data_IF_250507610446
#
_entry.id   IF_250507610446
#
_cell.length_a   1.000
_cell.length_b   1.000
_cell.length_c   1.000
_cell.angle_alpha   90.00
_cell.angle_beta   90.00
_cell.angle_gamma   90.00
#
_symmetry.space_group_name_H-M   'P 1'
#
loop_
_entity.id
_entity.type
_entity.pdbx_description
1 polymer ?
#
# COMPACT_ATOMS: atom_id res chain seq x y z
N UNK A 1 6.98 -96.95 36.35
CA UNK A 1 5.49 -96.81 35.80
C UNK A 1 5.07 -95.35 36.40
N UNK A 2 4.33 -94.70 35.68
CA UNK A 2 3.18 -93.35 36.42
C UNK A 2 3.61 -92.64 37.38
N UNK A 3 2.69 -91.21 37.55
CA UNK A 3 2.41 -90.68 36.42
C UNK A 3 2.48 -88.87 36.97
N UNK A 4 2.47 -88.13 36.47
CA UNK A 4 2.34 -86.58 36.60
C UNK A 4 0.94 -86.37 37.07
N UNK A 5 0.80 -85.43 38.12
CA UNK A 5 -0.25 -83.84 37.65
C UNK A 5 -0.39 -83.53 39.52
N UNK A 6 0.28 -82.47 39.45
CA UNK A 6 -0.35 -81.05 39.75
C UNK A 6 0.38 -80.04 40.17
N UNK A 7 0.40 -79.13 38.81
CA UNK A 7 0.47 -78.05 38.39
C UNK A 7 -0.81 -76.93 39.01
N UNK A 8 -0.68 -76.43 40.05
CA UNK A 8 -1.63 -75.85 40.61
C UNK A 8 -1.96 -74.19 40.05
N UNK A 9 -2.76 -74.26 39.31
CA UNK A 9 -3.75 -72.98 38.76
C UNK A 9 -3.80 -71.58 39.30
N UNK A 10 -2.73 -71.71 40.01
CA UNK A 10 -2.66 -70.39 40.66
C UNK A 10 -1.94 -69.13 40.22
N UNK A 11 -0.72 -69.50 39.25
CA UNK A 11 0.07 -68.81 38.63
C UNK A 11 -0.60 -68.39 37.03
N UNK A 12 -1.60 -68.95 36.67
CA UNK A 12 -1.94 -68.38 34.97
C UNK A 12 -2.98 -68.06 35.34
N UNK A 13 -4.22 -67.77 36.27
CA UNK A 13 -5.01 -66.67 36.04
C UNK A 13 -4.39 -65.09 36.23
N UNK A 14 -3.27 -65.22 37.37
CA UNK A 14 -3.07 -63.88 37.79
C UNK A 14 -1.89 -63.30 36.32
N UNK A 15 -1.03 -63.93 35.38
CA UNK A 15 -0.39 -64.33 34.28
C UNK A 15 -1.51 -64.01 33.37
N UNK A 16 -2.78 -64.01 33.06
CA UNK A 16 -4.02 -63.99 31.89
C UNK A 16 -4.22 -62.58 32.70
N UNK A 17 -4.72 -62.62 33.91
CA UNK A 17 -5.23 -60.76 34.22
C UNK A 17 -4.34 -59.69 33.88
N UNK A 18 -2.65 -60.33 33.70
CA UNK A 18 -2.16 -59.21 33.46
C UNK A 18 -1.99 -58.96 32.41
N UNK A 19 -1.85 -59.68 31.46
CA UNK A 19 -2.34 -59.63 29.89
C UNK A 19 -3.04 -59.41 29.37
N UNK A 20 -4.11 -59.25 29.81
CA UNK A 20 -5.73 -58.68 29.47
C UNK A 20 -5.84 -57.01 29.94
N UNK A 21 -5.55 -56.91 31.17
CA UNK A 21 -5.09 -55.65 31.90
C UNK A 21 -3.81 -54.64 30.83
N UNK A 22 -2.90 -55.16 30.18
CA UNK A 22 -1.86 -54.74 29.14
C UNK A 22 -2.76 -54.49 27.82
N UNK A 23 -3.17 -55.52 27.35
CA UNK A 23 -3.85 -55.86 26.08
C UNK A 23 -5.27 -54.83 26.24
N UNK A 24 -5.88 -54.42 27.20
CA UNK A 24 -6.89 -53.09 27.67
C UNK A 24 -6.13 -52.12 27.51
N UNK A 25 -4.98 -51.75 28.28
CA UNK A 25 -4.58 -50.44 28.16
C UNK A 25 -4.15 -50.36 26.81
N UNK A 26 -2.99 -50.93 26.01
CA UNK A 26 -2.77 -50.99 24.41
C UNK A 26 -3.83 -50.86 23.56
N UNK A 27 -4.69 -51.65 23.72
CA UNK A 27 -6.20 -51.04 23.00
C UNK A 27 -7.17 -49.71 23.25
N UNK A 28 -6.96 -49.39 24.96
CA UNK A 28 -7.22 -48.05 25.00
C UNK A 28 -6.44 -46.84 25.05
N UNK A 29 -5.11 -47.23 24.89
CA UNK A 29 -4.59 -45.94 23.99
C UNK A 29 -4.64 -46.12 22.77
N UNK A 30 -4.78 -47.19 22.23
CA UNK A 30 -5.19 -47.00 20.50
C UNK A 30 -6.38 -46.54 20.07
N UNK A 31 -7.35 -46.65 20.99
CA UNK A 31 -8.73 -46.36 20.72
C UNK A 31 -8.13 -44.26 21.37
N UNK A 32 -7.75 -44.50 22.38
CA UNK A 32 -7.41 -42.89 22.56
C UNK A 32 -6.69 -42.16 21.56
N UNK A 33 -5.82 -42.65 21.08
CA UNK A 33 -4.98 -41.81 19.99
C UNK A 33 -5.75 -42.17 18.75
N UNK A 34 -6.46 -42.93 18.36
CA UNK A 34 -7.50 -42.89 16.96
C UNK A 34 -8.42 -42.27 17.15
N UNK A 35 -9.40 -41.77 18.27
CA UNK A 35 -10.45 -40.60 18.68
C UNK A 35 -9.49 -39.24 18.69
N UNK A 36 -8.47 -39.09 19.23
CA UNK A 36 -7.51 -37.72 19.05
C UNK A 36 -7.57 -37.55 17.54
N UNK A 37 -6.83 -38.45 16.82
CA UNK A 37 -6.19 -38.45 15.35
C UNK A 37 -7.84 -38.11 14.53
N UNK A 38 -8.82 -38.67 14.84
CA UNK A 38 -10.44 -38.71 14.43
C UNK A 38 -10.73 -37.16 14.50
N UNK A 39 -10.74 -36.55 15.77
CA UNK A 39 -11.10 -35.40 16.29
C UNK A 39 -9.86 -34.29 15.64
N UNK A 40 -9.16 -34.79 15.54
CA UNK A 40 -7.95 -33.57 15.19
C UNK A 40 -8.07 -33.31 13.56
N UNK A 41 -8.37 -34.59 13.10
CA UNK A 41 -8.66 -34.32 11.35
C UNK A 41 -9.88 -34.10 11.01
N UNK A 42 -10.62 -34.31 12.12
CA UNK A 42 -12.43 -33.12 11.63
C UNK A 42 -11.94 -31.74 11.90
N UNK A 43 -11.27 -31.34 13.45
CA UNK A 43 -10.95 -30.01 13.61
C UNK A 43 -10.15 -29.31 12.63
N UNK A 44 -9.23 -29.01 12.05
CA UNK A 44 -8.18 -29.23 10.92
C UNK A 44 -9.18 -28.99 9.51
N UNK A 45 -9.91 -29.86 9.20
CA UNK A 45 -10.65 -29.67 7.94
C UNK A 45 -12.16 -28.81 8.43
N UNK A 46 -12.26 -28.65 9.79
CA UNK A 46 -13.59 -27.25 9.80
C UNK A 46 -13.22 -26.28 10.18
N UNK A 47 -11.81 -25.83 10.55
CA UNK A 47 -11.14 -24.48 10.62
C UNK A 47 -10.65 -24.33 9.36
N UNK A 48 -10.25 -25.51 8.48
CA UNK A 48 -10.15 -24.81 6.96
C UNK A 48 -11.52 -24.74 6.37
N UNK A 49 -13.09 -25.57 6.62
CA UNK A 49 -13.83 -24.91 5.65
C UNK A 49 -14.72 -23.38 6.46
N UNK A 50 -14.31 -23.66 7.88
CA UNK A 50 -15.08 -22.38 8.31
C UNK A 50 -14.19 -20.72 7.58
N UNK A 51 -12.81 -20.68 7.66
CA UNK A 51 -11.73 -19.84 6.70
C UNK A 51 -12.49 -19.69 5.49
N UNK A 52 -12.79 -20.87 4.53
CA UNK A 52 -13.31 -20.64 3.43
C UNK A 52 -14.74 -20.24 3.21
N UNK A 53 -15.68 -20.38 4.04
CA UNK A 53 -16.77 -19.69 4.21
C UNK A 53 -16.53 -17.90 3.95
N UNK A 54 -16.01 -17.78 5.52
CA UNK A 54 -15.49 -16.41 5.47
C UNK A 54 -14.51 -15.67 4.45
N UNK A 55 -13.74 -16.40 4.08
CA UNK A 55 -12.76 -15.97 2.92
C UNK A 55 -13.90 -15.28 1.74
N UNK A 56 -14.21 -16.76 1.32
CA UNK A 56 -15.35 -16.43 0.33
C UNK A 56 -16.52 -15.43 0.45
N UNK A 57 -16.88 -14.98 2.05
CA UNK A 57 -18.31 -13.75 2.10
C UNK A 57 -17.43 -12.23 1.86
N UNK A 58 -16.41 -12.66 2.41
CA UNK A 58 -15.09 -11.13 2.37
C UNK A 58 -15.06 -10.98 1.36
N UNK A 59 -14.91 -11.51 0.30
CA UNK A 59 -14.01 -11.48 -1.12
C UNK A 59 -15.92 -11.32 -2.22
N UNK A 60 -16.85 -11.62 -1.59
CA UNK A 60 -17.70 -11.19 -2.48
C UNK A 60 -18.07 -10.05 -2.19
N UNK A 61 -18.45 -9.79 -0.98
CA UNK A 61 -18.67 -8.18 0.10
C UNK A 61 -17.90 -7.34 -0.92
N UNK A 62 -16.80 -7.32 -1.04
CA UNK A 62 -15.57 -6.54 -1.34
C UNK A 62 -15.77 -6.45 -3.16
N UNK A 63 -16.06 -7.48 -3.93
CA UNK A 63 -16.26 -7.93 -5.20
C UNK A 63 -17.47 -6.67 -5.54
N UNK A 64 -18.74 -6.99 -4.78
CA UNK A 64 -19.76 -6.18 -5.01
C UNK A 64 -19.77 -4.59 -5.24
N UNK A 65 -18.76 -4.29 -4.07
CA UNK A 65 -18.25 -3.06 -3.78
C UNK A 65 -17.58 -2.63 -5.06
N UNK A 66 -16.49 -2.86 -5.44
CA UNK A 66 -15.95 -2.76 -6.82
C UNK A 66 -16.96 -2.91 -8.23
N UNK A 67 -17.43 -3.69 -8.12
CA UNK A 67 -18.29 -3.99 -9.29
C UNK A 67 -19.61 -2.18 -9.32
N UNK A 68 -20.16 -2.01 -7.99
CA UNK A 68 -20.77 -0.93 -7.71
C UNK A 68 -19.64 0.78 -7.64
N UNK A 69 -18.09 0.57 -8.02
CA UNK A 69 -17.39 1.82 -8.16
C UNK A 69 -17.30 1.42 -10.01
N UNK A 70 -17.22 0.13 -10.44
CA UNK A 70 -17.21 0.41 -11.80
C UNK A 70 -18.48 0.60 -12.79
N UNK A 71 -19.89 0.81 -12.08
CA UNK A 71 -21.07 0.85 -12.58
C UNK A 71 -21.16 2.70 -11.84
N UNK A 72 -21.09 2.99 -10.90
CA UNK A 72 -21.71 4.38 -10.37
C UNK A 72 -20.78 5.85 -10.47
N UNK A 73 -19.16 5.20 -10.55
CA UNK A 73 -17.92 6.08 -10.55
C UNK A 73 -17.78 6.32 -11.84
N UNK A 74 -18.09 7.78 -12.27
CA UNK A 74 -17.73 8.05 -13.83
C UNK A 74 -15.93 9.04 -13.91
N UNK A 75 -15.58 8.89 -12.83
CA UNK A 75 -14.08 9.46 -12.46
C UNK A 75 -13.01 8.50 -12.71
N UNK A 76 -12.49 7.57 -14.17
CA UNK A 76 -11.65 6.52 -14.11
C UNK A 76 -10.80 7.16 -13.54
N UNK A 77 -9.81 7.52 -12.85
CA UNK A 77 -8.62 7.71 -12.36
C UNK A 77 -8.74 7.28 -10.82
N UNK A 78 -9.86 7.70 -10.34
CA UNK A 78 -10.30 8.13 -8.69
C UNK A 78 -10.87 6.53 -8.37
N UNK A 79 -11.55 5.88 -9.62
CA UNK A 79 -12.36 4.53 -9.56
C UNK A 79 -11.23 3.67 -9.29
N UNK A 80 -10.27 3.31 -10.61
CA UNK A 80 -9.26 2.70 -10.71
C UNK A 80 -8.32 2.53 -9.44
N UNK A 81 -7.84 3.61 -8.80
CA UNK A 81 -6.80 3.62 -7.66
C UNK A 81 -7.95 3.10 -6.53
N UNK A 82 -9.55 3.47 -6.11
CA UNK A 82 -10.06 2.78 -5.01
C UNK A 82 -10.08 1.78 -5.41
N UNK A 83 -10.29 1.19 -6.40
CA UNK A 83 -10.57 -0.32 -6.78
C UNK A 83 -9.44 -1.31 -6.47
N UNK A 84 -8.24 -0.72 -7.04
CA UNK A 84 -6.81 -1.00 -5.97
C UNK A 84 -7.43 -1.50 -4.88
N UNK A 85 -7.20 -0.55 -4.20
CA UNK A 85 -7.35 -0.45 -2.40
C UNK A 85 -8.36 -1.62 -1.99
N UNK A 86 -9.83 -1.55 -2.77
CA UNK A 86 -11.00 -2.76 -2.25
C UNK A 86 -10.34 -4.01 -2.37
N UNK A 87 -9.00 -4.13 -3.73
CA UNK A 87 -8.68 -5.82 -3.97
C UNK A 87 -8.18 -6.04 -2.51
N UNK A 88 -7.61 -5.40 -1.47
CA UNK A 88 -6.70 -5.79 -0.26
C UNK A 88 -7.50 -7.00 0.20
N UNK A 89 -8.67 -6.76 0.47
CA UNK A 89 -9.97 -7.77 1.31
C UNK A 89 -10.00 -8.98 0.56
N UNK A 90 -9.97 -9.10 -0.97
CA UNK A 90 -9.87 -10.54 -1.75
C UNK A 90 -8.84 -11.29 -1.52
N UNK A 91 -7.70 -10.47 -1.74
CA UNK A 91 -6.30 -10.65 -2.23
C UNK A 91 -6.34 -11.36 -0.54
N UNK A 92 -6.02 -10.45 0.79
CA UNK A 92 -5.54 -11.20 1.64
C UNK A 92 -6.62 -12.63 2.22
N UNK A 93 -7.70 -12.09 1.68
CA UNK A 93 -8.60 -13.31 2.44
C UNK A 93 -8.37 -14.64 1.71
N UNK A 94 -8.22 -14.45 0.58
CA UNK A 94 -7.69 -15.91 -0.48
C UNK A 94 -6.42 -16.06 -0.22
N UNK A 95 -5.19 -15.41 -0.15
CA UNK A 95 -3.96 -15.50 0.62
C UNK A 95 -4.30 -15.99 2.20
N UNK A 96 -4.69 -15.65 2.97
CA UNK A 96 -4.88 -15.88 4.27
C UNK A 96 -5.51 -18.10 4.50
N UNK A 97 -6.39 -17.82 3.42
CA UNK A 97 -7.35 -19.33 3.03
C UNK A 97 -5.86 -20.24 2.58
N UNK A 98 -5.20 -20.22 1.40
CA UNK A 98 -4.66 -20.44 1.04
C UNK A 98 -3.00 -21.01 1.79
N UNK A 99 -2.83 -20.02 2.86
CA UNK A 99 -1.92 -19.99 3.74
C UNK A 99 -1.97 -21.21 4.69
N UNK A 100 -3.49 -21.09 4.87
CA UNK A 100 -4.00 -21.92 6.05
C UNK A 100 -3.70 -23.47 5.71
N UNK A 101 -4.51 -23.91 3.90
CA UNK A 101 -4.27 -24.98 3.33
C UNK A 101 -2.91 -25.71 3.23
N UNK A 102 -1.75 -24.66 3.19
CA UNK A 102 -0.61 -25.28 2.31
C UNK A 102 0.36 -24.23 3.23
N UNK A 103 0.80 -24.84 4.88
CA UNK A 103 1.49 -24.35 6.18
C UNK A 103 2.68 -23.97 5.29
N UNK A 104 3.45 -24.68 4.49
CA UNK A 104 4.88 -24.79 4.01
C UNK A 104 5.01 -23.64 3.36
N UNK A 105 3.97 -23.13 2.37
CA UNK A 105 4.04 -22.28 1.50
C UNK A 105 3.53 -20.55 2.30
N UNK A 106 3.26 -20.66 3.40
CA UNK A 106 2.48 -19.61 4.07
C UNK A 106 3.91 -18.25 4.30
N UNK A 107 5.23 -18.71 4.16
CA UNK A 107 5.89 -17.26 4.38
C UNK A 107 5.88 -17.03 2.73
N UNK A 108 6.05 -17.39 1.46
CA UNK A 108 5.60 -16.86 0.45
C UNK A 108 4.51 -16.32 0.01
N UNK A 109 3.48 -16.91 0.63
CA UNK A 109 2.23 -15.81 0.81
C UNK A 109 2.16 -14.66 1.57
N UNK A 110 2.65 -14.61 2.51
CA UNK A 110 2.92 -13.49 3.12
C UNK A 110 3.74 -12.46 2.30
N UNK A 111 5.41 -12.72 1.91
CA UNK A 111 5.70 -12.00 1.52
C UNK A 111 4.71 -11.06 -0.01
N UNK A 112 4.23 -11.91 -0.50
CA UNK A 112 3.43 -11.26 -1.48
C UNK A 112 2.16 -10.75 -0.82
N UNK A 113 1.48 -10.67 0.15
CA UNK A 113 0.93 -9.55 0.99
C UNK A 113 1.60 -8.22 1.10
N UNK A 114 2.68 -8.45 1.89
CA UNK A 114 3.41 -7.20 1.75
C UNK A 114 4.12 -6.50 0.78
N UNK A 115 4.01 -7.26 -0.29
CA UNK A 115 4.11 -6.27 -1.41
C UNK A 115 2.84 -5.47 -1.98
N UNK A 116 1.62 -6.04 -2.13
CA UNK A 116 0.46 -5.51 -1.82
C UNK A 116 0.26 -4.39 -1.28
N UNK A 117 0.24 -4.71 0.15
CA UNK A 117 0.54 -2.91 0.69
C UNK A 117 1.25 -2.01 0.26
N UNK A 118 2.68 -2.52 -0.20
CA UNK A 118 2.79 -1.14 -0.75
C UNK A 118 2.06 -0.54 -2.12
N UNK A 119 1.69 -1.40 -2.65
CA UNK A 119 1.18 -1.12 -3.81
C UNK A 119 -0.46 -0.35 -3.35
N UNK A 120 -0.94 -0.82 -2.47
CA UNK A 120 -2.22 0.06 -2.17
C UNK A 120 -1.70 1.24 -1.63
N UNK A 121 -0.84 1.28 -0.90
CA UNK A 121 0.00 2.77 -0.03
C UNK A 121 -0.19 3.66 -0.94
N UNK A 122 0.44 2.76 -2.30
CA UNK A 122 0.67 3.74 -3.43
C UNK A 122 -0.28 4.31 -4.03
N UNK A 123 -1.42 3.74 -4.33
CA UNK A 123 -2.83 3.95 -4.84
C UNK A 123 -3.69 4.79 -4.20
N UNK A 124 -3.63 4.78 -2.73
CA UNK A 124 -3.99 5.77 -2.10
C UNK A 124 -3.44 6.88 -2.24
N UNK A 125 -1.98 7.13 -2.70
CA UNK A 125 -1.29 8.41 -2.57
C UNK A 125 -1.88 8.78 -3.42
N UNK A 126 -1.97 8.02 -4.78
CA UNK A 126 -2.29 8.85 -6.17
C UNK A 126 -3.43 9.13 -5.90
N UNK A 127 -4.36 8.43 -5.34
CA UNK A 127 -6.09 8.81 -4.80
C UNK A 127 -6.48 10.63 -3.94
N UNK A 128 -5.32 10.73 -3.02
CA UNK A 128 -5.35 12.13 -3.04
C UNK A 128 -4.64 12.86 -3.68
N UNK A 129 -3.65 12.91 -4.86
CA UNK A 129 -3.08 13.74 -5.38
C UNK A 129 -4.28 13.90 -6.58
N UNK A 130 -5.01 12.78 -6.80
CA UNK A 130 -5.50 13.18 -8.52
C UNK A 130 -7.02 13.72 -7.91
N UNK A 131 -6.89 13.60 -6.32
CA UNK A 131 -8.16 14.10 -6.01
C UNK A 131 -7.88 15.58 -5.67
N UNK A 132 -6.67 15.56 -5.12
CA UNK A 132 -6.00 17.24 -5.23
C UNK A 132 -6.17 18.45 -6.78
N UNK A 133 -6.49 17.32 -8.02
CA UNK A 133 -6.20 17.59 -9.24
C UNK A 133 -5.07 17.63 -10.12
N UNK A 134 -3.60 17.74 -9.50
CA UNK A 134 -2.41 17.24 -10.13
C UNK A 134 -1.13 17.25 -9.66
N UNK A 135 -0.38 16.55 -9.56
CA UNK A 135 1.24 16.74 -9.09
C UNK A 135 1.53 18.36 -9.61
N UNK A 136 1.39 18.87 -10.31
CA UNK A 136 1.86 19.58 -10.60
C UNK A 136 0.66 21.34 -10.16
N UNK A 137 0.09 21.18 -10.03
CA UNK A 137 -1.08 22.10 -9.86
C UNK A 137 -0.44 21.90 -8.34
N UNK A 138 -0.56 20.76 -7.20
CA UNK A 138 -0.08 20.57 -6.56
C UNK A 138 1.38 20.96 -5.65
N UNK A 139 2.13 21.12 -6.92
CA UNK A 139 3.63 21.94 -6.81
C UNK A 139 3.04 23.14 -6.43
N UNK A 140 2.46 23.92 -7.71
CA UNK A 140 2.04 25.58 -7.50
C UNK A 140 1.66 26.03 -6.17
N UNK A 141 0.80 25.36 -5.63
CA UNK A 141 -0.59 25.26 -4.36
C UNK A 141 0.54 25.47 -3.15
N UNK A 142 1.47 24.49 -3.03
CA UNK A 142 2.51 24.58 -2.09
C UNK A 142 3.91 25.50 -2.27
N UNK A 143 3.65 26.02 -3.16
CA UNK A 143 4.81 27.11 -3.58
C UNK A 143 4.00 28.88 -3.09
N UNK A 144 3.22 28.54 -2.78
CA UNK A 144 2.26 29.94 -2.60
C UNK A 144 2.01 30.12 -1.35
N UNK A 145 1.90 28.81 -0.55
CA UNK A 145 1.97 28.97 0.98
C UNK A 145 3.08 29.41 1.72
N UNK A 146 2.84 30.37 2.57
CA UNK A 146 3.51 31.27 3.30
C UNK A 146 4.62 30.34 4.18
N UNK A 147 4.53 29.29 5.20
CA UNK A 147 4.94 28.76 5.84
C UNK A 147 5.16 27.38 5.29
N UNK A 148 6.48 27.15 5.28
CA UNK A 148 7.28 25.84 5.31
C UNK A 148 6.77 24.50 6.30
N UNK A 149 6.15 23.42 5.55
CA UNK A 149 5.55 22.33 6.24
C UNK A 149 7.22 21.71 7.37
N UNK A 150 6.89 22.25 8.67
CA UNK A 150 8.25 21.37 9.26
C UNK A 150 8.14 20.19 9.26
N UNK A 151 9.15 19.46 10.11
CA UNK A 151 8.55 17.81 10.06
C UNK A 151 8.38 17.79 11.62
N UNK A 152 7.17 16.41 11.70
CA UNK A 152 7.01 15.91 12.72
C UNK A 152 7.56 14.94 13.49
N UNK A 153 7.30 15.37 14.65
CA UNK A 153 8.07 14.01 15.94
C UNK A 153 7.55 12.38 15.08
N UNK A 154 8.81 12.24 15.23
CA UNK A 154 9.96 11.71 16.02
C UNK A 154 11.16 12.61 14.90
N UNK A 155 11.33 12.76 14.02
CA UNK A 155 11.86 13.55 12.84
C UNK A 155 12.21 14.80 12.94
N UNK A 156 11.71 15.86 14.01
CA UNK A 156 11.53 17.26 13.94
C UNK A 156 12.66 17.95 13.92
N UNK A 157 13.92 17.19 14.19
CA UNK A 157 14.82 17.94 14.39
C UNK A 157 16.05 17.76 13.31
N UNK A 158 15.48 17.76 11.85
CA UNK A 158 15.76 17.42 10.81
C UNK A 158 15.26 18.45 9.58
N UNK A 159 16.22 18.83 8.79
CA UNK A 159 16.19 20.21 8.05
C UNK A 159 15.53 20.59 7.28
N UNK A 160 14.17 21.08 7.75
CA UNK A 160 12.68 21.18 6.68
C UNK A 160 13.12 21.37 5.27
N UNK A 161 12.24 20.67 4.32
CA UNK A 161 12.46 20.68 2.99
C UNK A 161 11.80 21.84 2.65
N UNK A 162 12.51 22.71 1.30
CA UNK A 162 12.05 23.30 0.45
C UNK A 162 10.49 23.12 -0.03
N UNK A 163 10.36 24.82 0.26
CA UNK A 163 9.02 24.34 -0.27
C UNK A 163 8.52 24.72 -1.49
N UNK A 164 7.01 24.26 -2.21
CA UNK A 164 6.58 23.31 -3.19
C UNK A 164 6.66 22.23 -3.86
N UNK A 165 7.15 22.59 -5.36
CA UNK A 165 7.15 21.48 -6.14
C UNK A 165 8.87 20.60 -5.66
N UNK A 166 9.51 21.34 -4.76
CA UNK A 166 10.78 20.01 -3.58
C UNK A 166 10.41 19.48 -2.65
N UNK A 167 9.62 20.16 -2.31
CA UNK A 167 8.65 19.15 -0.91
C UNK A 167 7.93 18.01 -1.42
N UNK A 168 7.59 18.51 -2.46
CA UNK A 168 5.81 17.72 -3.33
C UNK A 168 7.24 16.12 -3.39
N UNK A 169 8.10 16.63 -4.27
CA UNK A 169 8.81 15.66 -5.10
C UNK A 169 9.52 14.95 -3.79
N UNK A 170 10.08 15.39 -3.15
CA UNK A 170 10.85 14.20 -1.91
C UNK A 170 9.84 14.01 -0.96
N UNK A 171 8.43 14.29 -0.82
CA UNK A 171 7.48 13.49 -0.26
C UNK A 171 7.28 12.43 -1.31
N UNK A 172 6.94 12.74 -2.28
CA UNK A 172 6.36 11.45 -3.26
C UNK A 172 7.41 10.46 -3.38
N UNK A 173 9.09 10.80 -3.74
CA UNK A 173 9.91 10.21 -3.64
C UNK A 173 9.99 9.30 -2.16
N UNK A 174 9.82 9.56 -1.65
CA UNK A 174 9.77 8.86 0.14
C UNK A 174 8.77 7.88 0.27
N UNK A 175 7.55 8.53 0.18
CA UNK A 175 6.41 7.33 -0.23
C UNK A 175 6.81 6.39 -1.45
N UNK A 176 7.33 6.59 -2.96
CA UNK A 176 6.76 5.85 -3.59
C UNK A 176 8.71 4.50 -3.52
N UNK A 177 9.50 5.00 -2.71
CA UNK A 177 10.74 4.39 -2.29
C UNK A 177 10.26 2.70 -2.21
N UNK A 178 8.72 2.78 -1.32
CA UNK A 178 8.27 1.81 -0.85
C UNK A 178 8.39 0.65 -1.64
N UNK A 179 7.72 0.53 -2.66
CA UNK A 179 7.73 -0.53 -4.01
C UNK A 179 8.25 -0.97 -4.27
N UNK A 180 9.52 -0.13 -4.42
CA UNK A 180 11.14 -0.86 -5.24
C UNK A 180 11.66 -1.90 -4.17
N UNK A 181 11.58 -1.14 -3.10
CA UNK A 181 12.13 -2.00 -1.92
C UNK A 181 11.47 -2.83 -1.17
N UNK A 182 10.24 -3.15 -1.48
CA UNK A 182 9.08 -4.26 -1.04
C UNK A 182 9.65 -5.16 -2.06
N UNK A 183 9.90 -5.15 -3.64
CA UNK A 183 9.90 -5.85 -4.75
C UNK A 183 11.32 -6.53 -4.64
N UNK A 184 12.25 -6.00 -4.02
CA UNK A 184 13.57 -6.03 -3.62
C UNK A 184 13.42 -7.43 -2.42
N UNK A 185 12.72 -6.72 -1.65
CA UNK A 185 12.61 -8.17 -0.20
C UNK A 185 12.03 -9.11 -0.89
N UNK A 186 10.84 -8.95 -1.38
CA UNK A 186 10.06 -10.34 -1.93
C UNK A 186 10.91 -10.99 -2.38
N UNK A 187 11.72 -10.47 -3.61
CA UNK A 187 12.47 -11.21 -4.17
C UNK A 187 13.80 -12.15 -3.71
N UNK A 188 14.16 -11.23 -2.89
CA UNK A 188 15.26 -11.81 -1.68
C UNK A 188 14.85 -12.89 -1.13
N UNK A 189 13.77 -12.78 -0.17
CA UNK A 189 12.92 -13.87 0.40
C UNK A 189 12.66 -14.84 -0.46
N UNK A 190 12.22 -14.64 -1.03
CA UNK A 190 11.51 -15.87 -2.03
C UNK A 190 12.94 -16.77 -2.38
N UNK A 191 14.28 -16.26 -2.56
CA UNK A 191 15.88 -16.95 -2.92
C UNK A 191 15.60 -17.74 -1.63
N UNK A 192 16.01 -16.94 -0.13
CA UNK A 192 15.90 -17.33 0.71
C UNK A 192 15.31 -18.38 1.31
N UNK A 193 14.09 -18.37 0.97
CA UNK A 193 13.12 -19.51 1.07
C UNK A 193 13.44 -21.09 0.28
N UNK A 194 14.00 -20.59 -0.92
CA UNK A 194 13.99 -21.80 -2.05
C UNK A 194 15.55 -22.21 -1.51
N UNK A 195 16.27 -21.25 -1.24
CA UNK A 195 17.69 -22.19 -0.36
C UNK A 195 17.17 -22.42 0.80
N UNK A 196 16.54 -22.05 1.20
CA UNK A 196 16.34 -22.76 3.18
C UNK A 196 17.04 -22.28 4.33
N UNK A 197 17.09 -20.63 4.09
CA UNK A 197 17.76 -19.67 4.84
C UNK A 197 17.30 -19.05 5.25
N UNK A 198 15.82 -18.91 5.01
CA UNK A 198 15.17 -17.65 5.56
C UNK A 198 15.05 -17.12 6.55
N UNK A 199 14.36 -18.73 7.15
CA UNK A 199 13.86 -18.84 8.78
C UNK A 199 12.82 -18.14 9.50
N UNK A 200 11.82 -18.61 9.04
CA UNK A 200 10.63 -17.80 9.12
C UNK A 200 10.26 -17.65 11.00
N UNK A 201 9.76 -16.33 11.26
CA UNK A 201 9.49 -16.44 12.70
C UNK A 201 10.58 -17.11 13.84
N UNK A 202 11.95 -17.30 12.58
CA UNK A 202 12.86 -17.15 14.16
C UNK A 202 13.33 -15.97 14.09
N UNK A 203 14.25 -15.69 15.52
CA UNK A 203 14.82 -14.16 15.80
C UNK A 203 16.32 -14.20 16.07
N UNK A 204 16.94 -15.48 15.31
CA UNK A 204 18.12 -15.47 15.11
C UNK A 204 19.13 -14.57 14.24
N UNK A 205 19.85 -13.51 14.19
CA UNK A 205 21.00 -13.39 13.52
C UNK A 205 21.74 -13.84 12.32
N UNK A 206 21.60 -14.81 12.08
CA UNK A 206 21.87 -15.79 11.29
C UNK A 206 21.01 -16.02 9.95
N UNK A 207 19.59 -15.87 10.17
CA UNK A 207 18.62 -16.10 9.14
C UNK A 207 18.21 -14.79 8.52
N UNK A 208 17.45 -14.97 7.43
CA UNK A 208 17.59 -13.94 6.65
C UNK A 208 15.99 -13.16 6.82
N UNK A 209 15.39 -13.85 7.55
CA UNK A 209 13.85 -13.28 7.84
C UNK A 209 14.03 -11.84 8.98
N UNK A 210 14.69 -12.06 9.58
CA UNK A 210 14.87 -10.79 10.68
C UNK A 210 15.81 -9.39 9.91
N UNK A 211 16.36 -9.67 9.36
CA UNK A 211 16.92 -8.37 8.47
C UNK A 211 16.12 -7.64 7.45
N UNK A 212 15.37 -8.89 6.67
CA UNK A 212 14.73 -8.51 5.71
C UNK A 212 13.42 -7.86 6.54
N UNK A 213 12.60 -8.24 7.21
CA UNK A 213 11.70 -7.59 7.90
C UNK A 213 12.32 -5.97 8.64
N UNK A 214 13.03 -6.11 9.58
CA UNK A 214 13.51 -5.05 9.43
C UNK A 214 13.61 -3.95 8.71
N UNK A 215 14.23 -4.19 7.32
CA UNK A 215 13.99 -2.94 6.14
C UNK A 215 13.22 -2.93 5.45
N UNK A 216 12.14 -3.90 5.75
CA UNK A 216 10.94 -3.81 5.21
C UNK A 216 10.36 -2.55 6.48
N UNK A 217 10.43 -2.81 7.44
CA UNK A 217 9.53 -1.88 8.18
C UNK A 217 10.17 -0.48 8.78
N UNK A 218 11.59 -0.36 8.33
CA UNK A 218 12.11 1.26 8.36
C UNK A 218 11.92 1.73 6.80
N UNK A 219 11.42 1.06 5.85
CA UNK A 219 11.00 1.47 4.85
C UNK A 219 9.61 1.89 4.51
N UNK A 220 9.04 1.22 5.26
CA UNK A 220 7.51 1.67 5.36
C UNK A 220 7.20 2.72 6.76
N UNK A 221 7.82 2.22 7.76
CA UNK A 221 7.62 4.01 8.36
C UNK A 221 8.00 5.18 7.40
N UNK A 222 9.59 4.82 6.83
CA UNK A 222 9.46 6.01 6.19
C UNK A 222 8.55 6.61 5.02
N UNK A 223 7.99 6.22 4.26
CA UNK A 223 6.82 6.10 3.39
C UNK A 223 5.76 6.46 4.38
N UNK A 224 5.31 5.92 5.07
CA UNK A 224 4.27 6.55 6.06
C UNK A 224 4.42 7.92 6.47
N UNK A 225 5.92 8.10 6.74
CA UNK A 225 6.02 9.38 7.40
C UNK A 225 5.61 10.73 6.42
N UNK A 226 6.14 10.18 5.03
CA UNK A 226 6.32 10.93 3.89
C UNK A 226 4.76 11.26 3.84
N UNK A 227 4.23 10.30 3.62
CA UNK A 227 2.36 10.62 3.24
C UNK A 227 1.82 11.56 4.43
N UNK A 228 2.25 11.62 5.66
CA UNK A 228 1.81 12.38 7.18
C UNK A 228 2.11 13.72 6.97
N UNK A 229 3.86 14.09 6.19
CA UNK A 229 3.96 15.79 5.55
C UNK A 229 2.37 15.97 4.45
N UNK A 230 2.56 14.84 3.48
CA UNK A 230 1.51 15.62 3.10
C UNK A 230 0.44 15.83 2.90
N UNK A 231 0.06 14.85 4.31
CA UNK A 231 -1.63 15.12 4.13
C UNK A 231 -1.53 16.66 5.18
N UNK A 232 -0.76 16.74 6.30
CA UNK A 232 -0.43 18.47 7.32
C UNK A 232 -0.42 19.08 5.97
N UNK A 233 0.44 19.05 4.58
CA UNK A 233 0.54 19.65 3.80
C UNK A 233 -0.86 20.67 3.05
N UNK A 234 -1.53 19.14 3.25
CA UNK A 234 -3.03 19.16 2.26
C UNK A 234 -4.54 19.41 2.86
N UNK A 235 -4.06 18.94 4.37
CA UNK A 235 -5.19 19.02 5.34
C UNK A 235 -6.37 19.54 5.13
N UNK A 236 -6.05 20.85 4.74
CA UNK A 236 -7.43 22.18 4.69
C UNK A 236 -8.15 21.77 3.61
N UNK A 237 -7.91 21.19 2.21
CA UNK A 237 -8.33 20.72 1.24
C UNK A 237 -8.90 19.67 0.75
N UNK A 238 -8.77 18.63 1.69
CA UNK A 238 -8.80 16.97 1.99
C UNK A 238 -9.59 16.93 2.92
N UNK A 239 -10.58 18.04 3.77
CA UNK A 239 -11.42 18.11 4.84
C UNK A 239 -12.69 16.75 4.61
N UNK A 240 -12.92 17.41 3.18
CA UNK A 240 -14.14 16.51 2.22
C UNK A 240 -14.55 15.07 2.54
N UNK A 241 -13.31 14.15 2.05
CA UNK A 241 -13.42 12.90 1.52
C UNK A 241 -12.78 12.30 2.83
N UNK A 242 -12.75 13.07 4.31
CA UNK A 242 -11.94 12.72 5.39
C UNK A 242 -11.30 11.19 5.12
N UNK A 243 -10.01 12.09 4.38
CA UNK A 243 -9.06 11.03 4.57
C UNK A 243 -8.38 10.52 5.05
N UNK A 244 -8.35 10.75 6.40
CA UNK A 244 -7.36 9.44 7.40
C UNK A 244 -8.59 8.39 7.67
N UNK A 245 -9.91 8.61 7.72
CA UNK A 245 -11.10 7.44 7.17
C UNK A 245 -10.41 6.25 6.71
N UNK A 246 -9.87 6.99 5.37
CA UNK A 246 -10.01 6.35 4.01
C UNK A 246 -8.56 5.67 4.27
N UNK A 247 -7.79 6.20 4.81
CA UNK A 247 -5.97 5.28 4.82
C UNK A 247 -6.24 4.62 6.06
N UNK A 248 -6.62 5.15 7.24
CA UNK A 248 -6.48 4.20 8.64
C UNK A 248 -7.30 2.73 7.90
N UNK A 249 -8.42 2.31 7.50
CA UNK A 249 -8.82 1.40 6.47
C UNK A 249 -7.99 0.63 6.28
N UNK A 250 -7.38 1.22 5.51
CA UNK A 250 -6.02 0.39 4.63
C UNK A 250 -4.49 -0.32 5.59
N UNK A 251 -4.35 1.01 6.73
CA UNK A 251 -3.40 0.54 7.20
C UNK A 251 -4.09 -0.28 8.50
N UNK A 252 -4.95 -0.49 8.98
CA UNK A 252 -5.10 -1.12 9.96
C UNK A 252 -5.71 -2.43 9.66
N UNK A 253 -6.00 -2.92 8.82
CA UNK A 253 -5.59 -4.27 8.10
C UNK A 253 -4.56 -4.57 8.76
N UNK A 254 -3.00 -4.03 8.15
CA UNK A 254 -1.75 -4.45 8.36
C UNK A 254 -1.61 -4.71 9.58
N UNK A 255 -2.23 -3.39 10.83
CA UNK A 255 -1.59 -3.10 12.52
C UNK A 255 -2.39 -4.62 13.12
N UNK A 256 -3.59 -4.75 12.21
CA UNK A 256 -4.52 -5.66 13.44
C UNK A 256 -3.85 -7.29 12.97
N UNK A 257 -3.33 -7.53 11.92
CA UNK A 257 -3.22 -8.65 11.09
C UNK A 257 -1.49 -9.10 11.71
N UNK A 258 -0.56 -7.88 11.64
CA UNK A 258 0.78 -7.77 12.53
C UNK A 258 0.54 -8.20 14.19
N UNK A 259 -0.05 -7.41 14.92
CA UNK A 259 -0.89 -7.34 16.34
C UNK A 259 -0.99 -8.67 16.89
N UNK A 260 -2.23 -9.12 16.03
CA UNK A 260 -2.50 -10.58 16.14
C UNK A 260 -1.86 -11.91 16.13
N UNK A 261 -0.87 -11.97 14.69
CA UNK A 261 0.02 -12.88 14.96
C UNK A 261 1.11 -12.58 16.11
N UNK A 262 1.68 -11.28 16.21
CA UNK A 262 2.30 -11.64 17.33
C UNK A 262 1.63 -12.15 18.86
N UNK A 263 0.61 -12.06 19.13
CA UNK A 263 -0.04 -12.23 20.34
C UNK A 263 -0.15 -13.47 20.21
N UNK A 264 -0.49 -14.51 19.22
CA UNK A 264 -0.87 -15.62 18.61
C UNK A 264 0.50 -16.26 19.36
N UNK A 265 1.58 -15.95 18.63
CA UNK A 265 2.75 -16.47 18.69
C UNK A 265 3.50 -16.06 20.26
N UNK A 266 3.08 -15.64 21.13
CA UNK A 266 3.34 -15.22 21.92
C UNK A 266 2.61 -16.26 23.14
N UNK A 267 1.63 -16.64 22.86
CA UNK A 267 0.53 -17.45 23.56
C UNK A 267 0.60 -19.00 23.41
N UNK A 268 1.41 -19.00 21.62
CA UNK A 268 1.82 -20.44 22.04
C UNK A 268 3.11 -20.93 22.61
N UNK A 269 4.03 -19.76 22.41
CA UNK A 269 5.46 -19.42 23.25
C UNK A 269 5.60 -19.74 25.22
N UNK A 270 4.14 -19.28 25.56
CA UNK A 270 3.67 -18.52 27.07
C UNK A 270 3.80 -19.93 27.82
N UNK A 271 2.89 -20.62 27.04
CA UNK A 271 1.88 -22.24 27.28
C UNK A 271 0.67 -22.31 27.52
N UNK A 272 -0.06 -22.13 26.62
CA UNK A 272 -1.76 -22.70 27.11
C UNK A 272 -2.18 -24.21 25.95
N UNK A 273 -1.13 -24.56 25.12
CA UNK A 273 -1.26 -25.31 24.48
C UNK A 273 -0.34 -26.45 24.75
N UNK A 274 0.47 -26.70 25.89
CA UNK A 274 1.45 -27.73 25.85
C UNK A 274 1.14 -28.86 26.70
N UNK A 275 -0.09 -29.26 26.98
CA UNK A 275 -0.19 -30.57 27.73
C UNK A 275 -1.16 -31.21 26.66
N UNK A 276 -2.33 -30.56 25.80
CA UNK A 276 -2.44 -31.38 24.61
C UNK A 276 -2.08 -32.40 23.49
N UNK A 277 -0.90 -31.62 23.33
CA UNK A 277 -0.39 -31.73 21.81
C UNK A 277 0.77 -32.29 21.27
N UNK A 278 1.33 -33.72 22.01
CA UNK A 278 2.52 -34.01 21.42
C UNK A 278 2.50 -34.00 19.86
N UNK A 279 1.36 -34.79 19.51
CA UNK A 279 0.61 -35.59 18.43
C UNK A 279 0.39 -33.92 17.43
N UNK A 280 -0.50 -33.53 17.77
CA UNK A 280 -0.63 -32.10 16.68
C UNK A 280 0.44 -31.69 16.04
N UNK A 281 1.54 -31.38 17.10
CA UNK A 281 2.77 -30.79 16.85
C UNK A 281 3.21 -31.49 15.99
N UNK A 282 3.13 -33.16 16.15
CA UNK A 282 3.99 -33.74 14.90
C UNK A 282 3.46 -33.74 14.00
N UNK A 283 2.01 -33.70 13.92
CA UNK A 283 1.83 -33.73 12.52
C UNK A 283 1.86 -32.71 11.56
N UNK A 284 1.54 -31.75 12.10
CA UNK A 284 1.93 -30.11 11.60
C UNK A 284 2.85 -29.96 11.54
N UNK A 285 4.38 -30.24 12.04
CA UNK A 285 5.88 -30.20 12.39
C UNK A 285 5.97 -31.36 11.03
N UNK A 286 5.52 -31.93 10.50
CA UNK A 286 5.81 -33.21 9.55
C UNK A 286 5.60 -32.36 8.27
N UNK A 287 4.41 -31.66 8.69
CA UNK A 287 3.71 -31.01 6.84
C UNK A 287 4.85 -29.82 6.65
N UNK A 288 5.16 -28.82 7.70
CA UNK A 288 5.49 -28.06 7.56
C UNK A 288 7.29 -27.95 7.21
N UNK A 289 7.75 -29.38 7.17
CA UNK A 289 9.00 -28.98 7.07
C UNK A 289 9.99 -28.37 8.28
N UNK A 290 10.94 -28.77 8.55
CA UNK A 290 12.35 -27.93 8.95
C UNK A 290 12.20 -26.33 9.40
N UNK A 291 10.96 -26.02 8.50
CA UNK A 291 11.25 -24.55 7.68
C UNK A 291 10.90 -23.73 8.42
N UNK A 292 9.67 -23.62 9.13
CA UNK A 292 8.30 -23.31 10.15
C UNK A 292 9.07 -23.45 11.64
N UNK A 293 8.96 -22.33 12.37
CA UNK A 293 8.99 -22.38 13.70
C UNK A 293 7.75 -22.81 14.87
N UNK A 294 6.37 -22.16 14.29
CA UNK A 294 4.83 -22.52 14.47
C UNK A 294 3.86 -22.51 13.63
N UNK A 295 4.05 -23.84 13.06
CA UNK A 295 2.95 -24.17 12.18
C UNK A 295 1.58 -23.97 12.82
N UNK A 296 1.03 -24.23 13.51
CA UNK A 296 -0.34 -24.50 15.04
C UNK A 296 -0.59 -22.58 15.19
N UNK A 297 0.24 -21.87 15.52
CA UNK A 297 -0.01 -20.40 15.39
C UNK A 297 -0.33 -20.01 14.11
N UNK A 298 0.62 -19.99 13.32
CA UNK A 298 0.53 -19.78 11.95
C UNK A 298 -0.66 -19.94 11.30
N UNK A 299 -1.53 -21.36 11.35
CA UNK A 299 -2.90 -21.70 10.86
C UNK A 299 -3.91 -20.99 11.88
N UNK A 300 -3.98 -20.75 12.96
CA UNK A 300 -4.73 -20.07 13.74
C UNK A 300 -4.90 -18.53 13.33
N UNK A 301 -3.62 -18.02 13.25
CA UNK A 301 -3.51 -16.34 12.60
C UNK A 301 -4.02 -16.44 11.33
N UNK A 302 -3.84 -17.38 10.14
CA UNK A 302 -4.70 -17.54 9.15
C UNK A 302 -6.12 -17.74 9.30
N UNK A 303 -6.75 -18.29 10.16
CA UNK A 303 -8.21 -18.50 10.15
C UNK A 303 -8.76 -17.13 11.02
N UNK A 304 -8.06 -16.53 11.51
CA UNK A 304 -8.87 -15.08 12.66
C UNK A 304 -8.69 -14.22 11.18
N UNK A 305 -7.36 -14.33 10.12
CA UNK A 305 -7.51 -13.10 9.75
C UNK A 305 -8.92 -12.95 8.37
N UNK A 306 -8.91 -14.27 8.21
CA UNK A 306 -10.54 -14.96 7.36
C UNK A 306 -11.65 -14.42 7.72
N UNK A 307 -11.56 -14.49 9.13
CA UNK A 307 -12.73 -13.94 9.92
C UNK A 307 -12.70 -12.12 9.87
N UNK A 308 -11.22 -12.06 9.98
CA UNK A 308 -11.84 -10.14 10.45
C UNK A 308 -11.87 -9.85 8.64
N UNK A 309 -11.31 -10.63 7.89
CA UNK A 309 -11.63 -9.67 6.03
C UNK A 309 -12.99 -8.85 6.31
N UNK A 310 -14.24 -10.08 6.49
CA UNK A 310 -15.38 -9.63 6.65
C UNK A 310 -15.92 -8.00 7.56
N UNK A 311 -14.92 -8.01 8.60
CA UNK A 311 -15.56 -6.52 9.22
C UNK A 311 -14.88 -5.70 8.24
N UNK A 312 -13.22 -5.52 7.69
CA UNK A 312 -13.14 -5.07 7.06
C UNK A 312 -13.34 -4.87 5.36
N UNK A 313 -13.78 -5.76 5.12
CA UNK A 313 -14.88 -5.67 3.89
C UNK A 313 -16.17 -4.25 3.96
N UNK A 314 -16.79 -4.82 5.28
CA UNK A 314 -17.44 -3.60 5.82
C UNK A 314 -17.43 -2.25 5.87
N UNK A 315 -16.01 -2.48 6.72
CA UNK A 315 -15.10 -1.04 6.83
C UNK A 315 -14.97 -0.26 5.26
N UNK A 316 -14.30 -1.17 4.38
CA UNK A 316 -14.11 -0.14 3.29
C UNK A 316 -15.61 0.37 2.16
N UNK A 317 -16.33 -0.39 2.49
CA UNK A 317 -17.68 0.21 2.20
C UNK A 317 -18.21 1.27 2.66
N UNK A 318 -17.98 1.27 3.89
CA UNK A 318 -18.21 3.21 5.13
C UNK A 318 -17.38 3.78 4.17
N UNK A 319 -15.72 3.53 4.19
CA UNK A 319 -14.56 4.73 3.90
C UNK A 319 -14.60 5.05 2.57
N UNK A 320 -15.44 3.81 1.55
CA UNK A 320 -15.28 4.11 0.00
C UNK A 320 -16.64 4.03 -0.50
N UNK A 321 -17.63 4.60 -0.23
CA UNK A 321 -18.66 5.01 -0.86
C UNK A 321 -19.23 5.29 -1.83
N UNK A 322 -19.30 4.30 -3.04
CA UNK A 322 -19.35 4.18 -4.70
C UNK A 322 -20.32 5.99 -4.83
N UNK A 323 -20.91 6.59 -3.88
CA UNK A 323 -21.77 8.07 -4.45
C UNK A 323 -21.13 9.26 -4.00
N UNK A 324 -19.48 8.95 -3.34
CA UNK A 324 -18.73 10.31 -3.04
C UNK A 324 -18.85 11.01 -3.84
N UNK A 325 -18.78 10.90 -5.46
CA UNK A 325 -17.99 11.91 -6.23
C UNK A 325 -19.53 11.96 -7.12
N UNK A 326 -20.89 11.81 -7.06
CA UNK A 326 -22.07 11.91 -7.83
C UNK A 326 -22.65 13.38 -7.14
N UNK A 327 -22.17 13.92 -6.20
CA UNK A 327 -22.85 15.10 -5.20
C UNK A 327 -22.86 16.69 -6.52
N UNK A 328 -23.70 17.44 -6.80
CA UNK A 328 -23.59 18.14 -7.32
C UNK A 328 -22.51 19.21 -7.10
N UNK A 329 -22.53 19.25 -5.80
CA UNK A 329 -21.18 20.31 -5.18
C UNK A 329 -19.93 19.74 -5.90
N UNK A 330 -19.46 18.57 -5.86
CA UNK A 330 -18.18 17.83 -6.47
C UNK A 330 -18.08 18.48 -8.10
N UNK A 331 -19.25 18.13 -8.69
CA UNK A 331 -19.03 18.95 -10.09
C UNK A 331 -19.00 20.51 -10.15
N UNK A 332 -19.46 21.00 -9.73
CA UNK A 332 -19.28 23.15 -9.39
C UNK A 332 -18.03 22.99 -9.09
N UNK A 333 -17.27 22.29 -8.10
CA UNK A 333 -15.84 22.70 -7.70
C UNK A 333 -15.16 22.64 -8.84
N UNK A 334 -15.33 21.57 -9.65
CA UNK A 334 -13.92 21.30 -10.08
C UNK A 334 -14.20 20.84 -11.84
N UNK A 335 -15.20 21.46 -12.45
CA UNK A 335 -15.94 21.54 -13.42
C UNK A 335 -16.07 20.81 -14.48
N UNK A 336 -17.17 20.30 -15.81
CA UNK A 336 -17.31 18.99 -16.40
C UNK A 336 -16.02 18.37 -16.93
N UNK A 337 -15.44 17.73 -16.71
CA UNK A 337 -14.47 16.82 -17.14
C UNK A 337 -15.17 15.70 -18.33
N UNK A 338 -13.92 15.62 -19.35
CA UNK A 338 -14.64 15.03 -20.80
C UNK A 338 -15.19 13.53 -19.79
N UNK A 339 -16.93 13.38 -20.19
CA UNK A 339 -17.42 11.75 -19.60
C UNK A 339 -16.76 11.33 -21.08
N UNK A 340 -16.06 9.84 -20.77
CA UNK A 340 -15.69 9.31 -22.02
C UNK A 340 -16.98 8.56 -22.25
N UNK A 341 -17.49 8.27 -23.54
CA UNK A 341 -18.56 8.03 -23.83
C UNK A 341 -18.86 6.40 -23.10
N UNK A 342 -20.23 6.50 -22.72
CA UNK A 342 -20.83 5.20 -22.29
C UNK A 342 -20.32 4.23 -23.60
N UNK A 343 -18.78 3.67 -23.73
CA UNK A 343 -19.39 2.46 -25.00
C UNK A 343 -19.54 1.12 -24.04
N UNK A 344 -19.57 0.44 -24.56
CA UNK A 344 -19.71 -1.25 -23.66
C UNK A 344 -18.62 -1.66 -22.92
N UNK A 345 -17.98 -0.80 -22.17
CA UNK A 345 -16.42 -1.34 -21.66
C UNK A 345 -16.55 -2.69 -20.84
N UNK A 346 -16.35 -3.69 -21.20
CA UNK A 346 -15.92 -5.29 -20.87
C UNK A 346 -15.55 -5.04 -18.79
N UNK A 347 -16.35 -4.98 -18.14
CA UNK A 347 -16.45 -4.72 -16.83
C UNK A 347 -14.87 -5.36 -16.31
N UNK A 348 -14.45 -6.76 -17.27
CA UNK A 348 -12.96 -7.49 -17.09
C UNK A 348 -11.71 -6.36 -17.48
N UNK A 349 -12.19 -5.62 -18.55
CA UNK A 349 -11.26 -4.83 -19.03
C UNK A 349 -10.81 -3.88 -17.99
N UNK A 350 -11.74 -3.05 -18.05
CA UNK A 350 -11.81 -1.93 -16.68
C UNK A 350 -11.15 -2.70 -15.43
N UNK A 351 -11.49 -3.61 -14.72
CA UNK A 351 -10.83 -4.18 -13.91
C UNK A 351 -9.32 -4.26 -13.86
N UNK A 352 -8.81 -5.24 -15.30
CA UNK A 352 -7.49 -5.13 -15.74
C UNK A 352 -6.78 -3.88 -16.24
N UNK A 353 -7.20 -3.12 -15.92
CA UNK A 353 -6.46 -1.89 -16.45
C UNK A 353 -6.41 -1.05 -15.21
N UNK A 354 -7.35 -1.38 -14.22
CA UNK A 354 -7.46 -0.98 -13.14
C UNK A 354 -6.50 -1.82 -11.75
N UNK A 355 -5.64 -2.73 -12.26
CA UNK A 355 -5.00 -3.69 -11.41
C UNK A 355 -3.33 -3.48 -12.21
N UNK A 356 -3.39 -2.31 -13.09
CA UNK A 356 -2.14 -2.23 -13.79
C UNK A 356 -0.79 -2.03 -12.79
N UNK A 357 -0.03 -2.79 -12.01
CA UNK A 357 1.02 -3.19 -10.90
C UNK A 357 2.03 -2.13 -11.68
N UNK A 358 2.20 -1.77 -13.27
CA UNK A 358 3.35 -1.11 -13.64
C UNK A 358 3.33 0.34 -14.39
N UNK A 359 1.74 1.20 -13.45
CA UNK A 359 1.54 2.47 -13.91
C UNK A 359 2.24 3.52 -12.76
N UNK A 360 2.93 3.10 -11.83
CA UNK A 360 3.81 3.75 -10.86
C UNK A 360 4.97 4.21 -11.79
N UNK A 361 5.38 3.70 -13.06
CA UNK A 361 6.62 3.50 -13.92
C UNK A 361 6.06 5.04 -14.04
N UNK A 362 5.43 5.47 -15.14
CA UNK A 362 5.05 6.82 -15.54
C UNK A 362 4.79 7.78 -14.91
N UNK A 363 4.96 7.39 -13.42
CA UNK A 363 4.44 8.39 -12.44
C UNK A 363 5.76 8.57 -11.73
N UNK A 364 7.11 8.22 -11.87
CA UNK A 364 8.06 8.47 -11.43
C UNK A 364 9.01 9.58 -12.34
N UNK A 365 8.92 9.55 -13.71
CA UNK A 365 8.71 10.28 -14.87
C UNK A 365 8.32 11.39 -14.86
N UNK A 366 6.70 11.48 -14.21
CA UNK A 366 5.84 12.57 -13.51
C UNK A 366 6.07 13.58 -13.27
N UNK A 367 7.28 12.73 -11.93
CA UNK A 367 7.71 13.70 -10.58
C UNK A 367 9.10 14.23 -10.64
N UNK A 368 9.90 13.68 -11.59
CA UNK A 368 11.04 14.02 -12.05
C UNK A 368 10.75 15.68 -12.83
N UNK A 369 9.87 14.95 -13.63
CA UNK A 369 9.57 16.53 -14.34
C UNK A 369 9.43 17.79 -12.92
N UNK A 370 8.56 17.81 -12.29
CA UNK A 370 8.79 18.77 -11.19
C UNK A 370 9.32 19.59 -10.77
N UNK A 371 10.12 18.41 -10.16
CA UNK A 371 12.24 19.07 -10.24
C UNK A 371 12.67 19.89 -11.05
N UNK A 372 12.60 19.25 -12.31
CA UNK A 372 13.63 19.64 -13.81
C UNK A 372 12.76 21.02 -13.83
N UNK A 373 11.50 21.12 -14.17
CA UNK A 373 10.51 22.22 -14.10
C UNK A 373 11.00 23.62 -13.58
N UNK A 374 10.87 23.33 -12.28
CA UNK A 374 11.35 24.25 -11.13
C UNK A 374 12.90 24.53 -11.54
N UNK A 375 13.75 23.34 -11.52
CA UNK A 375 15.30 23.91 -11.77
C UNK A 375 15.50 24.60 -12.97
N UNK A 376 15.05 24.50 -14.10
CA UNK A 376 14.78 24.98 -15.12
C UNK A 376 14.56 26.68 -15.20
N UNK A 377 13.28 26.98 -14.32
CA UNK A 377 12.46 28.04 -13.96
C UNK A 377 13.63 29.11 -13.15
N UNK A 378 14.49 28.64 -11.87
CA UNK A 378 14.94 29.29 -11.67
C UNK A 378 16.27 29.90 -12.20
N UNK A 379 17.09 28.92 -13.14
CA UNK A 379 18.15 29.03 -14.01
C UNK A 379 17.72 30.27 -15.05
N UNK A 380 16.66 30.18 -15.48
CA UNK A 380 15.87 31.51 -16.42
C UNK A 380 15.52 32.72 -15.55
N UNK A 381 15.14 32.77 -14.34
CA UNK A 381 15.46 34.00 -13.50
C UNK A 381 16.66 34.14 -13.20
N UNK A 382 17.61 33.52 -12.86
CA UNK A 382 19.13 33.75 -13.07
C UNK A 382 19.76 34.54 -14.04
N UNK A 383 19.41 34.10 -14.83
CA UNK A 383 19.79 34.51 -16.21
C UNK A 383 19.56 35.80 -16.68
N UNK A 384 17.44 35.89 -16.32
CA UNK A 384 17.23 37.39 -16.52
C UNK A 384 18.28 38.47 -16.11
N UNK A 385 18.08 37.75 -14.60
CA UNK A 385 18.42 38.61 -13.62
C UNK A 385 20.20 39.39 -13.64
N UNK A 386 21.06 38.27 -14.13
CA UNK A 386 22.31 39.06 -14.87
C UNK A 386 22.39 39.69 -16.18
N UNK A 387 21.37 39.37 -16.80
CA UNK A 387 21.12 40.16 -18.32
C UNK A 387 20.60 42.18 -17.25
N UNK A 388 19.80 41.74 -16.79
CA UNK A 388 19.32 43.35 -16.05
C UNK A 388 20.62 43.73 -15.04
N UNK A 389 21.37 42.89 -14.60
CA UNK A 389 22.42 43.69 -14.12
C UNK A 389 23.12 44.31 -14.75
N UNK A 390 23.94 43.36 -16.35
CA UNK A 390 24.60 43.45 -17.10
C UNK A 390 24.04 45.26 -17.36
N UNK A 391 22.53 45.11 -18.17
CA UNK A 391 21.93 46.39 -18.88
C UNK A 391 22.25 47.24 -18.18
N UNK A 392 21.79 47.65 -16.60
CA UNK A 392 22.41 48.56 -15.90
C UNK A 392 23.78 49.07 -15.40
N UNK A 393 24.63 48.40 -16.07
CA UNK A 393 26.30 48.51 -15.87
C UNK A 393 27.17 49.21 -17.01
N UNK A 394 26.33 48.67 -17.79
CA UNK A 394 27.01 49.23 -19.38
C UNK A 394 26.14 49.93 -19.78
N UNK A 395 24.72 50.34 -19.58
CA UNK A 395 23.77 51.11 -20.08
C UNK A 395 23.93 51.28 -21.56
N UNK A 396 24.06 50.14 -22.15
CA UNK A 396 23.20 49.91 -23.82
C UNK A 396 22.54 48.86 -24.01
N UNK A 397 21.36 49.24 -24.26
CA UNK A 397 20.73 48.16 -24.82
C UNK A 397 20.95 47.09 -25.94
N UNK A 398 21.80 46.11 -25.76
CA UNK A 398 21.75 45.23 -27.00
C UNK A 398 20.74 44.40 -27.42
N UNK A 399 19.46 45.10 -28.29
CA UNK A 399 18.46 44.14 -29.04
C UNK A 399 18.65 42.52 -29.23
N UNK A 400 20.21 42.38 -29.59
CA UNK A 400 20.57 41.52 -30.17
C UNK A 400 20.66 39.77 -29.56
N UNK A 401 20.97 40.33 -28.41
CA UNK A 401 20.99 39.39 -26.65
C UNK A 401 19.30 38.96 -26.54
N UNK A 402 19.10 39.85 -26.61
CA UNK A 402 17.48 39.45 -25.89
C UNK A 402 16.80 38.58 -27.27
N UNK A 403 16.76 39.21 -28.15
CA UNK A 403 16.53 38.38 -29.69
C UNK A 403 17.13 37.24 -29.55
N UNK A 404 17.77 36.91 -29.04
CA UNK A 404 18.83 35.74 -29.15
C UNK A 404 18.14 34.70 -27.98
N UNK A 405 18.40 35.33 -26.89
CA UNK A 405 17.30 34.44 -25.53
C UNK A 405 15.97 34.26 -26.00
N UNK A 406 15.43 35.24 -26.33
CA UNK A 406 13.68 34.58 -27.02
C UNK A 406 13.29 33.59 -27.86
N UNK A 407 14.56 33.46 -29.28
CA UNK A 407 14.40 32.91 -29.75
C UNK A 407 15.18 31.16 -29.11
N UNK A 408 15.95 30.93 -28.29
CA UNK A 408 16.24 29.83 -27.66
C UNK A 408 15.10 29.21 -26.45
N UNK A 409 14.25 30.36 -26.47
CA UNK A 409 13.19 30.08 -25.33
C UNK A 409 11.82 29.58 -25.99
N UNK A 410 11.73 30.17 -27.40
CA UNK A 410 10.60 30.07 -28.08
C UNK A 410 10.52 29.11 -28.54
N UNK A 411 11.63 28.29 -29.04
CA UNK A 411 11.35 26.46 -29.58
C UNK A 411 11.39 25.96 -28.42
N UNK A 412 11.65 25.88 -27.51
CA UNK A 412 10.72 25.06 -26.59
C UNK A 412 9.59 24.98 -25.73
N UNK A 413 8.85 25.76 -26.23
CA UNK A 413 7.34 25.89 -26.14
C UNK A 413 7.15 24.84 -27.49
N UNK A 414 6.51 23.62 -27.49
CA UNK A 414 5.82 22.91 -28.35
C UNK A 414 4.37 23.22 -27.62
N UNK A 415 3.38 22.79 -28.67
CA UNK A 415 1.97 22.66 -27.88
C UNK A 415 1.33 21.94 -26.67
N UNK A 416 1.61 22.38 -25.89
CA UNK A 416 0.86 22.13 -24.63
C UNK A 416 0.31 23.18 -23.78
N UNK A 417 -0.82 23.33 -23.76
CA UNK A 417 -1.80 24.69 -22.94
C UNK A 417 -2.00 26.08 -23.93
N UNK A 418 -3.56 25.87 -24.22
CA UNK A 418 -3.96 27.03 -24.63
C UNK A 418 -4.73 27.42 -22.94
N UNK A 419 -4.67 27.56 -22.54
CA UNK A 419 -5.03 28.80 -21.44
C UNK A 419 -4.46 29.75 -20.60
N UNK A 420 -2.81 30.69 -21.00
CA UNK A 420 -2.17 31.43 -21.14
C UNK A 420 -2.44 32.64 -21.72
N UNK A 421 -3.61 32.85 -22.46
CA UNK A 421 -4.04 34.05 -23.63
C UNK A 421 -4.45 34.40 -22.53
N UNK A 422 -5.14 34.69 -21.27
CA UNK A 422 -5.63 35.30 -20.43
C UNK A 422 -4.91 36.59 -20.24
N UNK A 423 -3.58 35.95 -19.74
CA UNK A 423 -2.90 36.90 -19.27
C UNK A 423 -1.81 37.97 -19.51
N UNK A 424 -1.83 37.48 -20.71
CA UNK A 424 -1.02 38.16 -21.93
C UNK A 424 -1.94 39.60 -22.55
N UNK A 425 -3.71 39.70 -22.62
CA UNK A 425 -4.36 39.94 -23.22
C UNK A 425 -4.18 41.42 -22.04
N UNK A 426 -4.40 41.84 -20.72
CA UNK A 426 -4.25 42.26 -19.66
C UNK A 426 -3.02 43.23 -19.99
N UNK A 427 -1.49 42.28 -20.26
CA UNK A 427 -0.55 43.01 -20.23
C UNK A 427 -0.13 44.43 -21.59
N UNK A 428 -0.93 43.99 -22.68
CA UNK A 428 -1.38 44.08 -24.13
C UNK A 428 -2.43 45.58 -23.88
N UNK A 429 -2.91 45.66 -23.50
CA UNK A 429 -3.80 46.73 -22.61
C UNK A 429 -3.45 47.99 -22.27
N UNK A 430 -2.42 47.10 -21.28
CA UNK A 430 -1.77 48.39 -20.33
C UNK A 430 -0.80 49.22 -20.44
N UNK A 431 0.02 48.28 -21.95
CA UNK A 431 0.97 48.86 -22.67
C UNK A 431 0.37 49.59 -23.92
N UNK A 432 -0.98 49.61 -24.36
CA UNK A 432 -1.47 50.71 -25.26
C UNK A 432 -1.91 52.16 -24.66
N UNK A 433 -2.41 51.87 -23.75
CA UNK A 433 -2.70 53.29 -22.58
C UNK A 433 -1.53 53.75 -22.37
N UNK A 434 -0.60 53.04 -22.33
CA UNK A 434 0.78 53.95 -21.76
C UNK A 434 1.51 54.74 -22.91
N UNK A 435 1.41 54.41 -23.98
CA UNK A 435 1.82 54.66 -25.19
C UNK A 435 1.21 56.00 -25.80
N UNK A 436 -0.13 56.00 -25.46
CA UNK A 436 -1.17 57.25 -25.84
C UNK A 436 -0.67 58.20 -24.95
N UNK A 437 -0.52 58.10 -23.49
CA UNK A 437 -0.07 59.51 -23.08
C UNK A 437 0.91 60.08 -23.05
N UNK A 438 1.62 59.37 -23.95
CA UNK A 438 3.26 59.91 -23.87
C UNK A 438 3.25 60.44 -25.25
N UNK A 439 2.49 59.94 -26.32
CA UNK A 439 1.99 60.76 -27.50
C UNK A 439 1.63 62.10 -27.64
N UNK A 440 0.80 62.45 -26.39
CA UNK A 440 -0.09 63.53 -25.85
C UNK A 440 0.58 64.61 -25.79
N UNK A 441 1.79 64.47 -25.12
CA UNK A 441 2.36 65.18 -24.04
C UNK A 441 3.79 65.82 -25.21
N UNK A 442 3.65 65.67 -26.44
CA UNK A 442 4.84 65.64 -26.98
C UNK A 442 4.61 66.89 -28.73
N UNK A 443 3.59 67.41 -28.03
CA UNK A 443 2.66 68.29 -29.72
C UNK A 443 2.38 69.94 -28.53
N UNK A 444 3.12 70.25 -27.42
CA UNK A 444 3.62 71.57 -27.23
C UNK A 444 5.07 72.00 -26.95
N UNK A 445 5.88 72.10 -27.77
CA UNK A 445 6.94 72.61 -27.86
C UNK A 445 7.84 72.85 -29.53
N UNK A 446 6.93 73.25 -30.46
CA UNK A 446 7.67 73.70 -32.07
C UNK A 446 6.92 74.22 -32.65
N UNK A 447 5.81 75.25 -32.67
CA UNK A 447 5.90 75.85 -33.80
C UNK A 447 4.35 77.08 -32.93
#
# INVERSE_FOLDING_TARGET
MSNATNVSSSGLAGAQSCVNATSLSKQCGEISTLVDLTWFYFTERWAAAVAFLFALTASILSLQQIVAHMRYNKHRDLRNYTVRILFMVPIFSAESFLALCFIQQAPVMRMLREFYEAFALFSFTQYVITYLGSAYNLAHMLAEEKDPVRHVFPFCCFKTWPKGGKFLYYTLMGILQYIPISICITTVGLVCWYMGTYGDGSFDARTAYVYLTFVQNFSQVWALYCLVLLYKATRTRLRDINPLRKFLCIKLIVFFTWWQSFLITVLTRVSMISEADSEIKEHWNSDAGHMLQDPIGEGLTNLVICIEMVFFALAHKFAYPYTEFDHEQWKEIRGTFHEEPESHFDLWCMCVEGLNLLDFVPKIDEYHGIDTEKAEAKNRDAEIKAVNCWKSDTGEATSHLEKHIRKRHGAKLGPAYGSFNAFNTEMFEINQEAHDETASSSSCSLM
#
